data_IF_242184986590
#
_entry.id   IF_242184986590
#
_cell.length_a   1.000
_cell.length_b   1.000
_cell.length_c   1.000
_cell.angle_alpha   90.00
_cell.angle_beta   90.00
_cell.angle_gamma   90.00
#
_symmetry.space_group_name_H-M   'P 1'
#
loop_
_entity.id
_entity.type
_entity.pdbx_description
1 polymer ?
#
# COMPACT_ATOMS: atom_id res chain seq x y z
N UNK A 1 -24.68 7.15 1.08
CA UNK A 1 -24.12 5.73 1.26
C UNK A 1 -22.26 6.35 0.80
N UNK A 2 -21.67 5.36 1.57
CA UNK A 2 -20.03 5.82 1.30
C UNK A 2 -19.68 4.99 -0.39
N UNK A 3 -18.47 5.43 -0.77
CA UNK A 3 -17.97 5.11 -1.81
C UNK A 3 -16.59 4.24 -1.59
N UNK A 4 -16.56 3.91 -0.40
CA UNK A 4 -15.77 2.90 0.38
C UNK A 4 -16.69 1.28 0.07
N UNK A 5 -15.92 0.82 -0.63
CA UNK A 5 -16.21 -0.92 -0.78
C UNK A 5 -15.61 -1.87 -0.15
N UNK A 6 -14.70 -1.70 0.19
CA UNK A 6 -14.09 -2.86 1.01
C UNK A 6 -12.78 -1.84 1.76
N UNK A 7 -12.34 -2.52 2.87
CA UNK A 7 -11.76 -2.02 3.87
C UNK A 7 -11.01 -3.18 4.80
N UNK A 8 -9.52 -4.22 4.21
CA UNK A 8 -9.18 -4.96 4.92
C UNK A 8 -7.60 -4.58 6.07
N UNK A 9 -8.13 -4.51 7.15
CA UNK A 9 -6.99 -4.06 8.05
C UNK A 9 -6.40 -5.30 8.81
N UNK A 10 -5.36 -5.39 8.45
CA UNK A 10 -4.36 -6.16 8.60
C UNK A 10 -3.86 -6.44 10.09
N UNK A 11 -4.07 -5.29 11.09
CA UNK A 11 -3.13 -5.21 12.25
C UNK A 11 -4.61 -5.21 13.11
N UNK A 12 -5.66 -6.05 12.92
CA UNK A 12 -6.63 -6.10 13.92
C UNK A 12 -6.43 -7.59 14.35
N UNK A 13 -7.34 -8.52 15.03
CA UNK A 13 -7.59 -9.92 14.88
C UNK A 13 -8.33 -10.29 13.83
N UNK A 14 -8.04 -11.43 13.61
CA UNK A 14 -8.91 -12.24 12.57
C UNK A 14 -11.04 -12.35 13.22
N UNK A 15 -11.40 -12.14 12.25
CA UNK A 15 -13.14 -11.71 12.43
C UNK A 15 -13.12 -13.06 12.54
N UNK A 16 -14.61 -13.74 12.73
CA UNK A 16 -15.42 -14.92 12.75
C UNK A 16 -16.10 -15.26 11.10
N UNK A 17 -16.04 -13.88 10.63
CA UNK A 17 -16.81 -13.06 9.54
C UNK A 17 -16.12 -12.84 8.47
N UNK A 18 -15.94 -14.21 7.93
CA UNK A 18 -14.84 -14.31 7.00
C UNK A 18 -15.40 -14.36 5.39
N UNK A 19 -15.08 -12.74 5.27
CA UNK A 19 -15.74 -12.69 3.31
C UNK A 19 -15.36 -13.92 2.05
N UNK A 20 -16.28 -14.01 1.38
CA UNK A 20 -16.46 -15.34 0.90
C UNK A 20 -15.52 -15.35 -0.38
N UNK A 21 -15.58 -14.44 -0.65
CA UNK A 21 -14.76 -13.94 -2.22
C UNK A 21 -13.14 -13.73 -1.95
N UNK A 22 -12.64 -13.10 -0.63
CA UNK A 22 -11.31 -13.53 -0.05
C UNK A 22 -10.88 -13.88 1.04
N UNK A 23 -10.53 -15.41 1.05
CA UNK A 23 -10.61 -15.97 2.27
C UNK A 23 -8.88 -15.42 3.32
N UNK A 24 -9.46 -14.61 4.00
CA UNK A 24 -8.17 -14.32 4.94
C UNK A 24 -7.71 -14.57 5.87
N UNK A 25 -6.11 -15.02 6.34
CA UNK A 25 -6.28 -16.08 7.72
C UNK A 25 -5.50 -14.69 9.28
N UNK A 26 -5.89 -13.43 8.67
CA UNK A 26 -4.82 -12.85 9.39
C UNK A 26 -5.89 -11.35 8.98
N UNK A 27 -6.05 -10.27 10.08
CA UNK A 27 -6.99 -9.18 10.22
C UNK A 27 -8.41 -9.17 9.99
N UNK A 28 -9.49 -8.00 9.82
CA UNK A 28 -10.59 -8.15 9.27
C UNK A 28 -10.76 -7.40 8.73
N UNK A 29 -11.59 -7.54 7.56
CA UNK A 29 -12.48 -7.45 6.21
C UNK A 29 -13.76 -6.66 6.35
N UNK A 30 -14.07 -5.61 6.00
CA UNK A 30 -15.58 -4.46 6.53
C UNK A 30 -15.37 -4.26 4.58
N UNK A 31 -16.81 -4.69 5.12
CA UNK A 31 -17.97 -4.60 3.26
C UNK A 31 -18.40 -3.01 3.46
N UNK A 32 -19.10 -2.41 2.24
CA UNK A 32 -19.71 -1.21 2.23
C UNK A 32 -20.93 -1.23 3.24
N UNK A 33 -21.57 -2.48 3.50
CA UNK A 33 -22.76 -2.22 3.96
C UNK A 33 -22.21 -1.98 5.73
N UNK A 34 -21.39 -2.53 6.34
CA UNK A 34 -20.54 -2.38 7.31
C UNK A 34 -20.32 -1.10 7.39
N UNK A 35 -19.58 -0.66 6.64
CA UNK A 35 -18.93 0.86 6.86
C UNK A 35 -20.11 1.68 6.45
N UNK A 36 -21.30 1.42 5.97
CA UNK A 36 -22.29 2.59 5.83
C UNK A 36 -23.22 2.26 7.42
N UNK A 37 -23.03 1.16 8.19
CA UNK A 37 -23.95 1.05 8.93
C UNK A 37 -23.04 1.69 10.05
N UNK A 38 -21.64 1.61 9.81
CA UNK A 38 -20.81 2.63 11.52
C UNK A 38 -20.95 3.52 10.91
N UNK A 39 -21.09 4.18 9.88
CA UNK A 39 -21.30 5.85 9.68
C UNK A 39 -22.79 6.18 9.61
N UNK A 40 -23.34 5.49 10.06
CA UNK A 40 -24.89 5.78 10.63
C UNK A 40 -25.28 5.43 11.51
N UNK A 41 -23.84 5.26 12.94
CA UNK A 41 -24.15 4.74 14.08
C UNK A 41 -23.58 6.21 14.83
N UNK A 42 -24.17 5.80 16.42
CA UNK A 42 -23.92 7.11 17.27
C UNK A 42 -21.99 7.08 17.55
N UNK A 43 -21.46 5.22 17.30
CA UNK A 43 -20.47 4.67 17.92
C UNK A 43 -19.91 3.75 16.60
N UNK A 44 -19.65 4.41 15.61
CA UNK A 44 -18.53 3.88 14.44
C UNK A 44 -18.02 2.98 14.93
N UNK A 45 -16.90 3.29 15.36
CA UNK A 45 -15.72 2.87 15.73
C UNK A 45 -16.05 0.71 16.70
N UNK A 46 -17.41 0.91 17.10
CA UNK A 46 -17.94 -0.39 17.31
C UNK A 46 -17.81 -1.28 16.26
N UNK A 47 -18.29 -0.99 15.52
CA UNK A 47 -18.82 -1.64 14.04
C UNK A 47 -17.44 -1.85 13.12
N UNK A 48 -16.93 -0.35 12.90
CA UNK A 48 -15.40 -0.36 12.27
C UNK A 48 -14.42 0.08 12.72
N UNK A 49 -13.46 -0.79 13.59
CA UNK A 49 -12.49 -0.01 14.97
C UNK A 49 -11.60 0.57 13.69
N UNK A 50 -11.52 -0.02 12.83
CA UNK A 50 -10.04 0.75 11.98
C UNK A 50 -9.33 2.27 11.91
N UNK A 51 -8.61 2.34 12.00
CA UNK A 51 -8.22 3.62 12.11
C UNK A 51 -6.76 4.26 11.45
N UNK A 52 -6.77 5.33 10.43
CA UNK A 52 -5.34 5.75 9.95
C UNK A 52 -4.73 6.83 11.02
N UNK A 53 -3.69 6.38 12.32
CA UNK A 53 -3.18 6.56 13.04
C UNK A 53 -2.08 7.69 12.23
N UNK A 54 -1.45 7.50 11.38
CA UNK A 54 -0.12 7.66 10.38
C UNK A 54 -0.86 9.24 9.99
N UNK A 55 -1.93 9.07 9.18
CA UNK A 55 -2.42 9.95 8.29
C UNK A 55 -2.17 10.15 6.89
N UNK A 56 -1.02 8.59 6.35
CA UNK A 56 -0.64 8.95 5.42
C UNK A 56 -1.45 8.36 4.11
N UNK A 57 -1.84 7.58 4.42
CA UNK A 57 -3.00 6.89 3.84
C UNK A 57 -4.32 7.23 3.33
N UNK A 58 -4.91 7.91 4.69
CA UNK A 58 -6.15 9.11 4.34
C UNK A 58 -5.59 10.32 3.25
N UNK A 59 -4.76 10.99 3.91
CA UNK A 59 -4.20 12.01 2.42
C UNK A 59 -3.94 11.65 1.27
N UNK A 60 -2.96 10.11 0.84
CA UNK A 60 -3.26 10.02 -0.83
C UNK A 60 -4.31 9.36 -0.80
N UNK A 61 -5.16 8.77 0.04
CA UNK A 61 -6.41 8.52 -0.76
C UNK A 61 -7.58 9.69 -0.78
N UNK A 62 -7.03 10.86 -0.48
CA UNK A 62 -7.83 11.92 -0.73
C UNK A 62 -7.21 12.67 -2.03
N UNK A 63 -6.11 12.78 -1.79
CA UNK A 63 -5.68 12.85 -3.48
C UNK A 63 -6.08 12.54 -4.66
N UNK A 64 -6.35 11.01 -4.17
CA UNK A 64 -6.53 9.99 -5.65
C UNK A 64 -8.07 10.57 -6.08
N UNK A 65 -9.01 10.22 -4.51
CA UNK A 65 -10.47 10.14 -5.02
C UNK A 65 -11.32 10.85 -4.11
N UNK A 66 -10.68 11.63 -3.31
CA UNK A 66 -11.59 12.51 -2.25
C UNK A 66 -12.74 13.12 -3.37
N UNK A 67 -13.79 13.35 -2.41
CA UNK A 67 -15.07 14.46 -3.04
C UNK A 67 -14.36 15.77 -3.43
N UNK A 68 -14.90 16.05 -4.65
CA UNK A 68 -15.21 17.72 -4.72
C UNK A 68 -15.61 18.50 -3.47
N UNK A 69 -14.58 19.59 -2.94
CA UNK A 69 -14.71 20.56 -1.96
C UNK A 69 -15.37 21.80 -2.80
N UNK A 70 -15.83 22.63 -3.20
CA UNK A 70 -15.97 24.04 -3.66
C UNK A 70 -15.35 25.17 -2.75
N UNK A 71 -15.69 24.89 -1.36
CA UNK A 71 -15.18 25.81 -0.30
C UNK A 71 -14.01 26.15 -0.21
N UNK A 72 -13.27 24.73 -0.45
CA UNK A 72 -11.74 24.31 -0.17
C UNK A 72 -10.75 24.46 -1.67
N UNK A 73 -12.27 24.82 -2.51
CA UNK A 73 -11.11 24.41 -3.92
C UNK A 73 -9.86 23.23 -4.28
N UNK A 74 -10.74 22.46 -3.71
CA UNK A 74 -10.53 20.74 -3.74
C UNK A 74 -10.93 19.88 -4.51
N UNK A 75 -10.41 18.59 -5.35
CA UNK A 75 -10.80 17.52 -5.58
C UNK A 75 -9.67 16.53 -5.41
N UNK A 76 -10.37 15.60 -5.66
CA UNK A 76 -9.00 14.15 -5.79
C UNK A 76 -9.44 14.30 -7.57
N UNK A 77 -8.49 13.23 -7.95
CA UNK A 77 -7.86 13.50 -9.01
C UNK A 77 -9.40 12.22 -9.75
N UNK A 78 -9.92 11.36 -9.00
CA UNK A 78 -11.39 10.88 -9.17
C UNK A 78 -12.16 10.55 -8.58
N UNK A 79 -13.04 12.06 -8.48
CA UNK A 79 -13.96 12.01 -7.05
C UNK A 79 -14.86 11.38 -7.82
N UNK A 80 -15.67 10.45 -8.35
CA UNK A 80 -16.30 9.71 -8.27
C UNK A 80 -15.83 8.19 -8.43
N UNK A 81 -14.88 7.53 -7.99
CA UNK A 81 -14.42 6.32 -8.26
C UNK A 81 -14.61 5.61 -6.71
N UNK A 82 -15.21 4.24 -6.52
CA UNK A 82 -15.10 3.59 -5.26
C UNK A 82 -13.83 3.07 -5.19
N UNK A 83 -13.52 3.32 -3.98
CA UNK A 83 -12.36 3.21 -3.26
C UNK A 83 -12.64 1.70 -2.14
N UNK A 84 -11.57 1.06 -2.28
CA UNK A 84 -10.70 -0.04 -1.72
C UNK A 84 -9.46 0.00 -1.13
N UNK A 85 -9.45 -0.30 0.64
CA UNK A 85 -8.68 0.24 1.40
C UNK A 85 -7.81 -0.94 2.27
N UNK A 86 -6.07 -1.21 2.08
CA UNK A 86 -5.93 -2.05 2.89
C UNK A 86 -4.84 -1.35 4.04
N UNK A 87 -5.46 -1.75 4.96
CA UNK A 87 -4.34 -1.06 5.80
C UNK A 87 -3.12 -2.02 6.26
N UNK A 88 -1.87 -2.14 5.98
CA UNK A 88 -1.29 -2.95 6.13
C UNK A 88 -0.75 -3.26 7.84
N UNK A 89 0.13 -4.29 8.38
CA UNK A 89 0.17 -4.13 8.98
C UNK A 89 1.56 -4.25 9.26
N UNK A 90 2.09 -3.67 10.59
CA UNK A 90 3.61 -3.46 10.76
C UNK A 90 4.43 -5.00 10.49
N UNK A 91 5.89 -4.54 10.03
CA UNK A 91 6.55 -5.89 9.84
C UNK A 91 7.05 -6.77 11.28
N UNK A 92 6.73 -7.57 11.81
CA UNK A 92 7.17 -8.61 12.37
C UNK A 92 8.34 -7.72 13.17
N UNK A 93 9.10 -8.08 14.81
CA UNK A 93 10.10 -7.89 15.18
C UNK A 93 11.24 -8.44 15.24
N UNK A 94 11.10 -10.16 14.52
CA UNK A 94 12.09 -10.67 13.90
C UNK A 94 12.79 -10.04 12.71
N UNK A 95 11.65 -10.20 12.01
CA UNK A 95 11.95 -9.02 10.64
C UNK A 95 12.87 -7.76 11.19
N UNK A 96 12.60 -7.03 11.21
CA UNK A 96 12.75 -6.02 12.30
C UNK A 96 14.77 -6.20 12.88
N UNK A 97 14.46 -6.97 13.48
CA UNK A 97 15.92 -7.00 13.91
C UNK A 97 16.93 -7.81 13.51
N UNK A 98 16.26 -8.62 12.12
CA UNK A 98 16.95 -9.43 10.85
C UNK A 98 17.99 -8.12 10.24
N UNK A 99 16.62 -7.26 9.87
CA UNK A 99 16.98 -6.58 8.72
C UNK A 99 18.18 -4.98 9.15
N UNK A 100 18.18 -4.83 10.71
CA UNK A 100 18.78 -3.69 11.32
C UNK A 100 17.62 -2.62 11.49
N UNK A 101 16.56 -2.59 11.29
CA UNK A 101 15.81 -1.72 11.06
C UNK A 101 15.24 -0.60 12.75
N UNK A 102 15.63 0.41 12.26
CA UNK A 102 16.00 0.74 13.56
C UNK A 102 13.95 1.35 14.59
N UNK A 103 14.38 1.27 15.50
CA UNK A 103 13.20 1.47 16.33
C UNK A 103 12.27 2.75 15.88
N UNK A 104 11.18 2.73 15.68
CA UNK A 104 10.49 3.61 15.65
C UNK A 104 9.74 3.87 14.07
N UNK A 105 10.85 3.32 13.10
CA UNK A 105 10.63 3.66 11.87
C UNK A 105 9.75 2.45 11.45
N UNK A 106 8.79 2.82 10.54
CA UNK A 106 7.62 2.34 9.38
C UNK A 106 8.34 1.30 8.65
N UNK A 107 7.95 0.15 8.86
CA UNK A 107 7.92 -1.11 8.22
C UNK A 107 7.23 -2.33 7.29
N UNK A 108 7.07 -2.66 6.77
CA UNK A 108 6.16 -3.74 6.16
C UNK A 108 6.68 -4.87 5.46
N UNK A 109 6.37 -6.30 5.53
CA UNK A 109 6.66 -6.93 5.16
C UNK A 109 6.26 -7.26 3.51
N UNK A 110 6.55 -7.86 2.60
CA UNK A 110 6.61 -7.79 1.07
C UNK A 110 5.45 -8.59 1.16
N UNK A 111 4.95 -9.90 1.73
CA UNK A 111 4.04 -10.89 1.44
C UNK A 111 2.78 -9.94 2.41
N UNK A 112 2.78 -9.31 3.04
CA UNK A 112 1.23 -8.45 3.29
C UNK A 112 0.83 -7.45 2.42
N UNK A 113 2.28 -6.98 1.61
CA UNK A 113 1.44 -6.51 0.71
C UNK A 113 1.33 -6.62 -0.96
N UNK A 114 1.63 -7.84 -0.74
CA UNK A 114 1.28 -9.09 -2.15
C UNK A 114 -0.30 -9.23 -1.27
N UNK A 115 -0.46 -9.59 -0.31
CA UNK A 115 -1.59 -10.17 -0.04
C UNK A 115 -3.20 -9.26 -0.06
N UNK A 116 -2.42 -7.87 0.50
CA UNK A 116 -3.12 -6.97 -0.02
C UNK A 116 -3.19 -6.27 -1.70
N UNK A 117 -2.33 -6.39 -2.24
CA UNK A 117 -3.12 -6.56 -3.76
C UNK A 117 -3.60 -7.61 -4.18
N UNK A 118 -3.37 -8.51 -3.80
CA UNK A 118 -4.10 -9.79 -4.12
C UNK A 118 -5.87 -9.69 -3.62
N UNK A 119 -6.14 -9.13 -2.20
CA UNK A 119 -7.13 -8.64 -2.04
C UNK A 119 -7.89 -7.78 -2.77
N UNK A 120 -7.33 -6.47 -2.97
CA UNK A 120 -7.88 -4.98 -4.20
C UNK A 120 -8.09 -6.01 -5.18
N UNK A 121 -7.29 -7.16 -5.66
CA UNK A 121 -7.46 -6.99 -7.15
C UNK A 121 -8.96 -8.10 -7.28
N UNK A 122 -9.07 -8.97 -6.00
CA UNK A 122 -10.01 -10.01 -5.60
C UNK A 122 -11.32 -9.27 -5.55
N UNK A 123 -11.24 -8.03 -4.85
CA UNK A 123 -12.62 -7.06 -4.72
C UNK A 123 -13.04 -6.37 -5.83
N UNK A 124 -12.26 -5.79 -7.30
CA UNK A 124 -12.33 -5.42 -7.94
C UNK A 124 -13.20 -6.35 -9.38
N UNK A 125 -12.64 -7.49 -9.06
CA UNK A 125 -13.34 -8.76 -10.03
C UNK A 125 -15.10 -9.03 -9.50
N UNK A 126 -14.78 -8.85 -8.27
CA UNK A 126 -16.34 -9.15 -7.38
C UNK A 126 -17.43 -8.35 -8.06
N UNK A 127 -16.77 -6.95 -8.18
CA UNK A 127 -17.54 -6.28 -8.28
C UNK A 127 -17.51 -5.48 -9.78
N UNK A 128 -17.22 -6.49 -10.69
CA UNK A 128 -16.75 -6.21 -12.13
C UNK A 128 -16.45 -4.72 -12.62
N UNK A 129 -15.31 -4.42 -11.78
CA UNK A 129 -14.75 -2.82 -11.98
C UNK A 129 -13.24 -3.22 -12.11
N UNK A 130 -12.84 -2.37 -13.71
CA UNK A 130 -11.45 -1.31 -13.26
C UNK A 130 -10.61 -1.18 -11.93
N UNK A 131 -9.51 -1.50 -11.60
CA UNK A 131 -8.71 -1.85 -10.85
C UNK A 131 -7.60 -0.67 -11.28
N UNK A 132 -6.85 0.22 -9.99
CA UNK A 132 -5.88 1.22 -10.58
C UNK A 132 -5.14 1.17 -8.89
N UNK A 133 -3.90 0.22 -8.58
CA UNK A 133 -3.44 0.07 -7.41
C UNK A 133 -2.84 1.33 -7.49
N UNK A 134 -2.68 1.95 -5.92
CA UNK A 134 -1.74 2.70 -5.65
C UNK A 134 -0.84 2.52 -4.36
N UNK A 135 0.17 2.30 -4.51
CA UNK A 135 1.27 1.61 -3.41
C UNK A 135 2.25 2.75 -3.42
N UNK A 136 2.28 3.63 -2.01
CA UNK A 136 2.87 4.94 -1.55
C UNK A 136 3.52 4.19 -0.88
N UNK A 137 4.62 3.27 -1.05
CA UNK A 137 5.73 3.23 -0.28
C UNK A 137 6.58 2.33 -1.10
N UNK A 138 8.03 2.68 -0.40
CA UNK A 138 9.94 2.12 -1.02
C UNK A 138 10.11 1.65 -0.47
N UNK A 139 11.41 0.62 -1.11
CA UNK A 139 12.23 0.37 -1.07
C UNK A 139 13.31 0.28 -1.46
N UNK A 140 14.54 0.28 -1.00
CA UNK A 140 15.73 0.21 -1.56
C UNK A 140 16.58 -0.89 -1.57
N UNK A 141 15.77 -1.53 -1.15
CA UNK A 141 16.12 -3.19 -1.38
C UNK A 141 15.95 -4.35 -2.41
N UNK A 142 16.75 -5.09 -2.93
CA UNK A 142 16.28 -5.96 -4.44
C UNK A 142 16.93 -5.35 -5.33
N UNK A 143 16.52 -6.31 -6.39
CA UNK A 143 17.91 -5.95 -7.84
C UNK A 143 17.40 -4.94 -8.98
N UNK A 144 16.44 -4.02 -8.23
CA UNK A 144 16.03 -2.62 -9.48
C UNK A 144 15.72 -2.90 -10.69
N UNK A 145 15.44 -4.16 -11.13
CA UNK A 145 15.37 -4.76 -12.17
C UNK A 145 13.46 -4.84 -12.52
N UNK A 146 12.76 -4.89 -11.40
CA UNK A 146 11.71 -5.76 -11.05
C UNK A 146 11.28 -7.04 -11.22
N UNK A 147 12.46 -7.58 -10.89
CA UNK A 147 12.87 -9.09 -10.92
C UNK A 147 12.74 -9.66 -9.18
N UNK A 148 12.14 -8.95 -8.65
CA UNK A 148 11.69 -9.23 -6.96
C UNK A 148 10.22 -10.22 -7.33
N UNK A 149 9.65 -10.70 -6.32
CA UNK A 149 8.12 -11.36 -5.98
C UNK A 149 6.82 -10.34 -6.34
N UNK A 150 7.28 -9.11 -5.76
CA UNK A 150 6.61 -8.40 -5.74
C UNK A 150 6.39 -7.56 -6.64
N UNK A 151 7.83 -7.32 -7.74
CA UNK A 151 8.08 -6.76 -8.94
C UNK A 151 7.15 -7.43 -9.94
N UNK A 152 7.80 -9.20 -9.83
CA UNK A 152 6.96 -9.87 -10.39
C UNK A 152 5.26 -9.65 -10.73
N UNK A 153 4.73 -9.99 -9.42
CA UNK A 153 3.60 -9.91 -9.62
C UNK A 153 2.88 -8.43 -9.57
N UNK A 154 3.50 -7.39 -9.63
CA UNK A 154 2.46 -6.54 -9.25
C UNK A 154 2.73 -5.83 -11.13
N UNK A 155 3.54 -6.60 -11.63
CA UNK A 155 3.46 -6.55 -13.29
C UNK A 155 2.47 -7.69 -14.09
N UNK A 156 2.58 -8.88 -13.09
CA UNK A 156 1.32 -9.49 -13.64
C UNK A 156 0.04 -9.05 -13.30
N UNK A 157 -0.28 -8.05 -12.42
CA UNK A 157 -1.69 -7.38 -12.13
C UNK A 157 -1.63 -6.23 -12.87
N UNK A 158 -0.57 -5.87 -13.40
CA UNK A 158 -0.75 -4.39 -14.32
C UNK A 158 -1.35 -4.64 -15.79
N UNK A 159 -0.74 -6.29 -15.51
CA UNK A 159 -1.03 -6.92 -17.54
C UNK A 159 -2.14 -7.47 -17.65
N UNK A 160 -2.98 -7.24 -16.74
CA UNK A 160 -4.61 -7.87 -16.82
C UNK A 160 -5.60 -6.96 -16.88
N UNK A 161 -6.35 -7.33 -17.96
CA UNK A 161 -7.15 -5.85 -18.44
C UNK A 161 -8.15 -4.99 -17.34
N UNK A 162 -8.22 -3.95 -17.84
CA UNK A 162 -8.65 -2.85 -16.51
C UNK A 162 -7.99 -2.55 -15.28
N UNK A 163 -6.64 -2.92 -15.32
CA UNK A 163 -6.08 -3.05 -13.89
C UNK A 163 -4.61 -1.99 -14.19
N UNK A 164 -4.37 -1.10 -13.60
CA UNK A 164 -2.80 -0.46 -13.42
C UNK A 164 -2.50 -0.16 -11.86
N UNK A 165 -1.25 -0.52 -11.92
CA UNK A 165 -0.31 -0.42 -10.70
C UNK A 165 0.74 0.78 -10.83
N UNK A 166 0.43 1.79 -9.65
CA UNK A 166 1.23 2.96 -9.39
C UNK A 166 1.76 2.73 -8.47
N UNK A 167 2.92 2.70 -8.58
CA UNK A 167 4.04 3.08 -7.22
C UNK A 167 5.06 4.41 -7.10
N UNK A 168 5.34 4.46 -6.11
CA UNK A 168 5.88 6.12 -6.18
C UNK A 168 7.50 6.18 -6.23
N UNK A 169 7.68 7.04 -6.54
CA UNK A 169 9.70 7.00 -6.58
C UNK A 169 10.29 7.17 -5.35
N UNK A 170 10.09 7.70 -4.03
CA UNK A 170 10.06 7.63 -3.19
C UNK A 170 10.43 9.02 -2.95
N UNK A 171 10.98 9.67 -1.60
CA UNK A 171 11.09 11.22 -1.67
C UNK A 171 12.87 10.74 -1.27
N UNK A 172 13.66 9.91 -1.37
CA UNK A 172 15.07 9.93 -1.03
C UNK A 172 15.85 11.11 -1.92
N UNK A 173 15.40 11.69 -2.39
CA UNK A 173 16.55 12.42 -3.11
C UNK A 173 17.52 13.46 -2.79
N UNK A 174 18.94 13.15 -2.56
CA UNK A 174 19.81 13.69 -2.41
C UNK A 174 20.70 12.50 -0.95
N UNK A 175 19.92 11.68 -0.70
CA UNK A 175 19.73 10.54 0.18
C UNK A 175 21.06 9.62 -0.20
N UNK A 176 21.58 9.84 -1.60
CA UNK A 176 22.27 9.24 -2.31
C UNK A 176 22.63 7.72 -2.63
N UNK A 177 21.42 6.55 -2.38
CA UNK A 177 20.76 5.76 -2.55
C UNK A 177 21.06 5.39 -3.49
N UNK A 178 21.73 5.14 -4.59
CA UNK A 178 22.24 4.83 -5.87
C UNK A 178 23.44 5.23 -6.53
N UNK A 179 24.00 4.29 -6.83
CA UNK A 179 25.18 4.30 -7.42
C UNK A 179 25.30 3.97 -8.83
N UNK A 180 25.71 5.13 -10.05
CA UNK A 180 25.74 4.26 -11.50
C UNK A 180 27.70 4.86 -12.51
N UNK A 181 27.75 3.89 -12.41
CA UNK A 181 29.14 4.32 -13.10
C UNK A 181 29.51 3.15 -14.46
N UNK A 182 30.04 3.88 -15.77
CA UNK A 182 30.23 3.09 -16.64
C UNK A 182 32.04 2.81 -16.99
N UNK A 183 32.26 1.54 -16.96
CA UNK A 183 33.49 1.31 -17.60
C UNK A 183 34.09 0.93 -18.86
N UNK A 184 34.94 1.16 -19.44
CA UNK A 184 35.35 1.23 -21.04
C UNK A 184 36.80 1.39 -20.80
N UNK A 185 37.19 0.85 -21.99
CA UNK A 185 38.34 0.42 -22.48
C UNK A 185 39.43 1.41 -22.26
N UNK A 186 39.07 2.93 -21.76
CA UNK A 186 39.88 3.86 -20.87
C UNK A 186 39.52 4.14 -19.66
N UNK A 187 38.98 3.45 -18.81
CA UNK A 187 38.55 3.46 -17.37
C UNK A 187 39.05 1.86 -17.12
N UNK A 188 40.06 2.56 -16.03
CA UNK A 188 40.78 1.07 -15.68
C UNK A 188 40.23 1.22 -13.75
N UNK A 189 40.44 2.45 -13.56
CA UNK A 189 39.24 1.45 -12.14
C UNK A 189 38.17 2.73 -12.18
N UNK A 190 37.03 2.62 -11.29
CA UNK A 190 36.23 3.01 -10.88
C UNK A 190 35.65 2.75 -8.97
N UNK A 191 35.92 3.67 -8.42
CA UNK A 191 35.71 3.97 -7.04
C UNK A 191 34.17 4.55 -6.43
N UNK A 192 33.58 3.56 -5.45
CA UNK A 192 32.31 3.56 -5.06
C UNK A 192 32.49 4.14 -3.51
N UNK A 193 31.79 5.33 -3.08
CA UNK A 193 32.29 5.86 -1.84
C UNK A 193 30.56 5.36 -1.08
N UNK A 194 30.77 4.24 -0.36
CA UNK A 194 29.38 3.80 0.37
C UNK A 194 29.61 4.46 2.05
N UNK A 195 28.96 5.17 2.58
CA UNK A 195 28.41 5.31 4.30
C UNK A 195 27.53 4.82 4.51
N UNK A 196 27.84 3.94 5.70
CA UNK A 196 26.92 3.61 7.02
C UNK A 196 26.82 4.14 7.73
N UNK A 197 25.40 4.41 7.79
CA UNK A 197 24.91 5.48 9.00
C UNK A 197 25.14 4.99 9.92
N UNK A 198 25.00 5.39 11.19
CA UNK A 198 24.88 5.13 12.81
C UNK A 198 23.35 4.21 12.67
N UNK A 199 23.54 3.35 13.95
CA UNK A 199 22.56 2.82 13.84
C UNK A 199 21.76 2.84 15.14
#
# INVERSE_FOLDING_TARGET
STRIIGIWDQTLPPSSETSSFFPVLYGCQYTAAQINLALNSDDPASIVPTRDENGHGTFLASIAAGNRDERAGFSGAAPRASIAMVKLKPAKQYLRDFYLIRDGADAYQENDILMGVSYLYALAREYSMPLVVCIALGTNMGSHMGTSRLGQYLNQVSLSNGSAVITAAGNETGARHHFQAVMNADTDEITAELRVGEQ
#
